data_IF_215520524282
#
_entry.id   IF_215520524282
#
_cell.length_a   1.000
_cell.length_b   1.000
_cell.length_c   1.000
_cell.angle_alpha   90.00
_cell.angle_beta   90.00
_cell.angle_gamma   90.00
#
_symmetry.space_group_name_H-M   'P 1'
#
loop_
_entity.id
_entity.type
_entity.pdbx_description
1 polymer ?
#
# COMPACT_ATOMS: atom_id res chain seq x y z
N UNK A 1 -17.98 6.09 -1.31
CA UNK A 1 -16.78 6.04 0.05
C UNK A 1 -16.65 4.40 -0.49
N UNK A 2 -15.21 4.63 -0.27
CA UNK A 2 -14.46 2.98 -0.50
C UNK A 2 -13.61 2.69 0.64
N UNK A 3 -13.55 1.41 0.65
CA UNK A 3 -12.77 0.98 2.17
C UNK A 3 -11.64 0.61 1.82
N UNK A 4 -10.14 1.64 1.80
CA UNK A 4 -8.69 1.10 1.56
C UNK A 4 -8.27 0.21 3.30
N UNK A 5 -7.16 -0.82 3.01
CA UNK A 5 -6.24 -1.06 3.47
C UNK A 5 -5.31 -1.17 3.10
N UNK A 6 -4.28 -0.49 4.22
CA UNK A 6 -2.88 0.07 4.22
C UNK A 6 -2.10 -0.77 4.87
N UNK A 7 -1.68 -1.55 4.40
CA UNK A 7 -0.66 -3.05 5.10
C UNK A 7 0.82 -2.36 5.14
N UNK A 8 1.26 -1.82 5.86
CA UNK A 8 2.75 -1.13 6.22
C UNK A 8 2.47 0.23 6.76
N UNK A 9 2.82 0.46 7.90
CA UNK A 9 1.99 1.69 8.57
C UNK A 9 4.05 2.77 8.66
N UNK A 10 5.19 2.30 7.90
CA UNK A 10 6.14 2.69 7.23
C UNK A 10 6.15 4.72 6.73
N UNK A 11 6.69 5.29 6.61
CA UNK A 11 7.50 6.19 5.95
C UNK A 11 5.89 6.86 4.71
N UNK A 12 5.96 6.12 3.84
CA UNK A 12 5.67 5.68 2.26
C UNK A 12 4.15 5.57 2.92
N UNK A 13 3.50 4.12 3.30
CA UNK A 13 2.25 3.49 3.80
C UNK A 13 1.43 5.04 4.30
N UNK A 14 2.38 5.37 5.59
CA UNK A 14 1.10 6.32 6.12
C UNK A 14 0.96 7.64 5.61
N UNK A 15 2.47 8.09 4.48
CA UNK A 15 2.27 9.39 3.54
C UNK A 15 0.63 9.12 2.62
N UNK A 16 0.81 7.87 2.19
CA UNK A 16 0.06 7.74 1.15
C UNK A 16 -1.66 7.54 1.43
N UNK A 17 -1.94 7.02 3.03
CA UNK A 17 -2.75 7.42 3.47
C UNK A 17 -3.63 8.81 2.99
N UNK A 18 -2.95 10.21 3.17
CA UNK A 18 -3.56 11.12 3.11
C UNK A 18 -4.15 11.36 1.91
N UNK A 19 -3.80 11.51 0.73
CA UNK A 19 -4.76 11.52 -0.90
C UNK A 19 -5.85 10.13 -0.59
N UNK A 20 -5.87 9.52 -0.11
CA UNK A 20 -6.66 8.28 0.00
C UNK A 20 -8.40 9.10 0.72
N UNK A 21 -7.74 9.63 1.86
CA UNK A 21 -8.61 10.29 3.08
C UNK A 21 -9.50 11.11 2.11
N UNK A 22 -8.42 12.38 1.41
CA UNK A 22 -8.56 13.47 0.33
C UNK A 22 -9.48 12.89 -0.55
N UNK A 23 -9.32 12.28 -1.04
CA UNK A 23 -10.48 11.76 -1.91
C UNK A 23 -11.57 10.93 -1.49
N UNK A 24 -11.82 11.32 0.03
CA UNK A 24 -13.46 10.97 0.96
C UNK A 24 -13.70 8.95 1.37
N UNK A 25 -12.50 8.54 0.74
CA UNK A 25 -12.61 7.41 1.06
C UNK A 25 -12.45 6.42 2.71
N UNK A 26 -12.77 5.53 2.92
CA UNK A 26 -12.20 4.86 4.83
C UNK A 26 -11.07 4.49 4.37
N UNK A 27 -10.42 4.82 5.10
CA UNK A 27 -9.08 4.40 5.26
C UNK A 27 -8.47 3.75 6.51
N UNK A 28 -7.92 2.13 6.30
CA UNK A 28 -7.46 1.98 7.56
C UNK A 28 -5.93 1.38 7.46
N UNK A 29 -5.25 1.74 8.21
CA UNK A 29 -3.72 1.72 8.03
C UNK A 29 -3.28 0.46 9.41
N UNK A 30 -2.31 -0.54 8.91
CA UNK A 30 -1.77 -1.47 10.16
C UNK A 30 -0.49 -1.79 9.79
N UNK A 31 0.27 -2.24 11.04
CA UNK A 31 1.55 -2.33 10.68
C UNK A 31 2.02 -3.53 11.07
N UNK A 32 2.35 -4.42 10.63
CA UNK A 32 2.47 -5.93 11.14
C UNK A 32 3.96 -6.26 12.21
N UNK A 33 4.85 -5.22 11.65
CA UNK A 33 6.39 -5.21 12.38
C UNK A 33 7.02 -4.34 13.71
N UNK A 34 6.64 -2.69 12.84
CA UNK A 34 7.57 -2.29 13.82
C UNK A 34 6.96 -1.61 14.71
N UNK A 35 7.28 -2.48 15.91
CA UNK A 35 6.90 -1.20 17.09
C UNK A 35 6.24 -0.13 17.42
N UNK A 36 7.38 0.79 16.61
CA UNK A 36 7.51 2.00 16.42
C UNK A 36 6.68 2.91 16.13
N UNK A 37 5.88 2.15 14.78
CA UNK A 37 4.64 2.73 14.02
C UNK A 37 3.82 2.48 14.51
N UNK A 38 3.60 1.02 15.02
CA UNK A 38 2.68 0.95 16.20
C UNK A 38 2.22 1.80 16.92
N UNK A 39 2.96 2.39 18.19
CA UNK A 39 2.84 3.25 19.06
C UNK A 39 2.59 4.42 18.14
N UNK A 40 3.14 5.04 16.74
CA UNK A 40 2.79 6.34 15.89
C UNK A 40 1.37 6.01 15.66
N UNK A 41 1.04 5.16 14.89
CA UNK A 41 -0.74 4.62 14.93
C UNK A 41 -1.41 4.89 15.51
N UNK A 42 -1.40 4.17 16.93
CA UNK A 42 -2.16 3.69 17.72
C UNK A 42 -2.78 4.90 19.05
N UNK A 43 -1.80 5.97 19.10
CA UNK A 43 -1.70 7.13 19.70
C UNK A 43 -2.75 7.82 19.10
N UNK A 44 -3.38 8.50 20.44
CA UNK A 44 -4.23 9.93 20.08
C UNK A 44 -3.90 10.85 19.25
N UNK A 45 -2.15 11.02 19.33
CA UNK A 45 -1.42 12.07 18.75
C UNK A 45 -1.66 12.06 16.85
N UNK A 46 -1.25 10.94 16.78
CA UNK A 46 -0.91 10.28 15.17
C UNK A 46 0.04 11.16 15.03
N UNK A 47 1.11 11.27 15.56
CA UNK A 47 2.70 12.00 15.02
C UNK A 47 3.14 10.96 14.49
N UNK A 48 3.55 11.06 13.26
CA UNK A 48 3.94 9.92 12.87
C UNK A 48 6.09 10.31 12.56
N UNK A 49 6.32 9.56 13.24
CA UNK A 49 8.03 9.51 13.90
C UNK A 49 9.05 9.80 12.64
N UNK A 50 9.07 8.90 11.49
CA UNK A 50 9.49 8.87 10.10
C UNK A 50 9.56 10.67 9.23
N UNK A 51 8.14 10.66 9.15
CA UNK A 51 7.54 12.02 8.68
C UNK A 51 7.22 13.21 8.99
N UNK A 52 7.83 12.76 10.62
CA UNK A 52 7.37 14.73 11.28
C UNK A 52 5.98 15.42 11.23
N UNK A 53 4.97 14.77 10.99
CA UNK A 53 3.94 15.55 10.84
C UNK A 53 2.70 13.92 11.83
N UNK A 54 1.59 15.04 11.69
CA UNK A 54 0.29 14.62 12.44
C UNK A 54 -0.21 14.02 11.36
N UNK A 55 -0.88 12.54 11.50
CA UNK A 55 -1.58 12.03 10.46
C UNK A 55 -3.03 12.38 10.61
N UNK A 56 -4.18 12.14 9.22
CA UNK A 56 -5.24 13.01 9.74
C UNK A 56 -5.76 12.19 10.48
N UNK A 57 -6.67 12.95 11.29
CA UNK A 57 -7.85 11.85 12.60
C UNK A 57 -8.48 10.87 11.85
N UNK A 58 -9.13 11.64 10.65
CA UNK A 58 -9.71 10.08 9.75
C UNK A 58 -9.34 8.96 9.63
N UNK A 59 -7.76 8.99 9.85
CA UNK A 59 -7.36 7.72 9.42
C UNK A 59 -7.56 6.96 10.73
N UNK A 60 -8.01 5.12 10.57
CA UNK A 60 -8.29 4.31 11.29
C UNK A 60 -6.62 3.40 11.05
N UNK A 61 -6.72 2.82 12.67
CA UNK A 61 -5.29 1.98 12.76
C UNK A 61 -5.80 0.84 13.17
N UNK A 62 -5.52 -0.13 12.86
CA UNK A 62 -6.47 -1.89 13.59
C UNK A 62 -4.62 -2.52 13.64
N UNK A 63 -4.74 -3.27 14.55
CA UNK A 63 -3.87 -4.33 15.06
C UNK A 63 -4.07 -5.44 13.88
N UNK A 64 -2.76 -5.65 13.18
CA UNK A 64 -2.50 -6.37 12.02
C UNK A 64 -2.81 -8.12 12.47
N UNK A 65 -3.72 -8.80 11.70
CA UNK A 65 -4.33 -10.33 12.40
C UNK A 65 -4.97 -10.78 11.06
N UNK A 66 -5.03 -11.99 11.00
CA UNK A 66 -5.54 -12.94 10.02
C UNK A 66 -7.19 -12.06 10.10
N UNK A 67 -7.57 -12.22 10.99
CA UNK A 67 -9.26 -11.42 10.69
C UNK A 67 -9.43 -10.52 9.90
N UNK A 68 -8.01 -9.52 10.46
CA UNK A 68 -8.17 -7.81 9.59
C UNK A 68 -8.58 -8.05 8.46
N UNK A 69 -7.41 -9.24 7.79
CA UNK A 69 -7.25 -9.57 5.96
C UNK A 69 -8.59 -10.51 5.34
N UNK A 70 -9.50 -10.88 6.46
CA UNK A 70 -10.83 -11.40 5.85
C UNK A 70 -11.86 -10.22 5.88
N UNK A 71 -11.65 -9.16 6.67
CA UNK A 71 -12.36 -8.14 6.37
C UNK A 71 -13.00 -7.84 4.69
N UNK A 72 -13.96 -6.78 4.32
CA UNK A 72 -14.05 -6.73 2.96
C UNK A 72 -13.42 -5.11 2.75
N UNK A 73 -12.79 -5.51 1.69
CA UNK A 73 -12.45 -3.84 1.52
C UNK A 73 -12.16 -4.12 0.14
N UNK A 74 -12.03 -2.76 -0.41
CA UNK A 74 -12.48 -2.24 -1.91
C UNK A 74 -11.16 -2.02 -2.85
N UNK A 75 -10.14 -2.08 -1.77
CA UNK A 75 -8.38 -1.97 -2.26
C UNK A 75 -7.46 -2.44 -1.16
N UNK A 76 -6.46 -3.26 -1.73
CA UNK A 76 -5.57 -3.90 -0.47
C UNK A 76 -4.13 -2.92 -0.65
N UNK A 77 -3.36 -1.83 -0.18
CA UNK A 77 -2.25 -1.42 -0.73
C UNK A 77 -1.29 -1.68 0.77
N UNK A 78 -0.04 -2.53 -0.53
CA UNK A 78 0.95 -3.23 0.64
C UNK A 78 1.87 -2.18 0.18
N UNK A 79 2.28 -1.30 1.41
CA UNK A 79 3.56 -0.62 1.63
C UNK A 79 4.40 -1.34 2.52
N UNK A 80 4.90 -2.54 2.31
CA UNK A 80 6.28 -3.21 3.44
C UNK A 80 7.11 -3.20 2.90
N UNK A 81 8.61 -3.17 3.55
CA UNK A 81 9.68 -3.74 2.81
C UNK A 81 9.66 -5.34 2.05
N UNK A 82 11.17 -5.29 1.40
CA UNK A 82 11.24 -6.57 0.61
C UNK A 82 11.04 -7.86 1.15
N UNK A 83 11.50 -8.28 2.70
CA UNK A 83 11.06 -9.29 3.14
C UNK A 83 9.79 -9.27 3.60
N UNK A 84 8.71 -8.06 3.90
CA UNK A 84 7.61 -7.90 4.09
C UNK A 84 6.43 -8.44 3.18
N UNK A 85 7.06 -8.11 1.51
CA UNK A 85 6.50 -9.09 0.86
C UNK A 85 6.30 -10.65 0.49
N UNK A 86 7.23 -11.34 1.12
CA UNK A 86 7.58 -12.41 1.10
C UNK A 86 6.13 -12.96 2.14
N UNK A 87 6.42 -12.11 3.19
CA UNK A 87 5.63 -12.66 4.77
C UNK A 87 3.91 -12.34 4.12
N UNK A 88 3.76 -10.94 3.77
CA UNK A 88 2.09 -11.09 3.07
C UNK A 88 1.78 -11.91 1.99
N UNK A 89 2.20 -11.95 1.09
CA UNK A 89 2.06 -13.13 0.18
C UNK A 89 1.81 -14.71 0.81
N UNK A 90 2.37 -14.79 1.73
CA UNK A 90 2.17 -16.64 2.44
C UNK A 90 0.67 -15.98 3.07
N UNK A 91 0.89 -14.98 3.87
CA UNK A 91 -0.29 -14.60 4.78
C UNK A 91 -1.84 -14.39 3.73
N UNK A 92 -1.76 -14.25 2.42
CA UNK A 92 -3.14 -13.79 1.61
C UNK A 92 -3.40 -15.08 0.81
N UNK A 93 -2.16 -16.38 0.46
CA UNK A 93 -2.43 -17.06 -0.10
C UNK A 93 -3.42 -17.86 0.10
N UNK A 94 -3.82 -18.29 1.14
CA UNK A 94 -5.34 -19.00 1.61
C UNK A 94 -6.39 -18.28 1.67
N UNK A 95 -6.31 -17.05 1.18
CA UNK A 95 -7.74 -16.20 1.40
C UNK A 95 -8.73 -16.10 0.44
N UNK A 96 -8.27 -16.57 -0.83
CA UNK A 96 -9.20 -16.47 -2.27
C UNK A 96 -9.71 -14.98 -2.12
N UNK A 97 -8.78 -13.62 -1.57
CA UNK A 97 -9.06 -12.45 -1.92
C UNK A 97 -9.04 -12.22 -3.10
N UNK A 98 -10.17 -11.77 -3.59
CA UNK A 98 -10.66 -11.06 -5.27
C UNK A 98 -10.38 -9.92 -5.25
N UNK A 99 -10.08 -8.75 -3.99
CA UNK A 99 -9.96 -7.52 -3.76
C UNK A 99 -8.68 -7.06 -4.54
N UNK A 100 -8.86 -6.07 -5.34
CA UNK A 100 -7.50 -5.26 -5.79
C UNK A 100 -6.37 -5.04 -5.35
N UNK A 101 -4.95 -5.28 -5.37
CA UNK A 101 -4.10 -4.88 -4.45
C UNK A 101 -3.19 -4.03 -5.31
N UNK A 102 -2.91 -3.03 -4.63
CA UNK A 102 -2.06 -1.99 -5.34
C UNK A 102 -0.53 -2.45 -4.32
N UNK A 103 0.90 -2.46 -5.16
CA UNK A 103 2.17 -2.82 -4.34
C UNK A 103 3.06 -1.38 -4.04
N UNK A 104 3.33 -0.95 -3.09
CA UNK A 104 4.05 0.53 -3.30
C UNK A 104 5.56 -0.04 -3.01
N UNK A 105 5.78 -1.03 -2.59
CA UNK A 105 7.15 -1.40 -2.66
C UNK A 105 7.96 -1.55 -3.76
N UNK A 106 9.25 -1.00 -3.75
CA UNK A 106 10.37 -0.69 -4.98
C UNK A 106 11.34 -2.03 -4.24
N UNK A 107 11.64 -2.49 -5.60
CA UNK A 107 13.03 -2.83 -6.13
C UNK A 107 13.17 -4.09 -6.34
N UNK A 108 13.67 -5.65 -6.40
CA UNK A 108 13.44 -6.50 -7.13
C UNK A 108 13.80 -8.17 -5.58
N UNK A 109 12.98 -9.05 -6.38
CA UNK A 109 13.26 -10.29 -5.69
C UNK A 109 14.44 -11.11 -6.62
N UNK A 110 15.99 -11.26 -6.12
CA UNK A 110 16.71 -12.72 -6.32
C UNK A 110 16.41 -14.20 -6.03
N UNK A 111 16.22 -14.95 -6.81
CA UNK A 111 16.04 -16.41 -6.22
C UNK A 111 17.16 -16.85 -6.72
N UNK A 112 17.72 -17.43 -5.51
CA UNK A 112 19.32 -18.24 -5.90
C UNK A 112 18.79 -19.73 -6.39
N UNK A 113 17.97 -20.09 -6.35
CA UNK A 113 17.90 -21.91 -6.51
C UNK A 113 17.87 -22.06 -8.02
N UNK A 114 17.37 -20.89 -8.79
CA UNK A 114 17.29 -20.91 -10.36
C UNK A 114 17.87 -19.76 -10.88
N UNK A 115 18.81 -18.58 -9.98
CA UNK A 115 19.16 -17.75 -10.44
C UNK A 115 18.68 -16.10 -11.01
N UNK A 116 17.10 -16.44 -11.19
CA UNK A 116 16.31 -15.33 -11.12
C UNK A 116 15.95 -14.35 -10.64
N UNK A 117 15.83 -13.40 -11.50
CA UNK A 117 14.63 -11.76 -11.01
C UNK A 117 13.52 -11.87 -10.79
N UNK A 118 12.59 -11.39 -10.34
CA UNK A 118 11.49 -11.42 -10.01
C UNK A 118 11.21 -9.89 -9.85
N UNK A 119 10.27 -9.51 -10.78
CA UNK A 119 9.34 -8.25 -10.00
C UNK A 119 8.70 -8.20 -8.70
N UNK A 120 8.65 -7.15 -7.88
CA UNK A 120 7.98 -7.39 -7.03
C UNK A 120 6.13 -7.86 -7.08
N UNK A 121 5.73 -7.21 -8.28
CA UNK A 121 4.50 -8.10 -8.34
C UNK A 121 4.57 -10.02 -8.86
N UNK A 122 5.41 -10.21 -9.85
CA UNK A 122 5.71 -11.61 -9.35
C UNK A 122 5.79 -12.29 -8.89
N UNK A 123 6.59 -11.80 -7.51
CA UNK A 123 7.07 -12.59 -6.14
C UNK A 123 5.87 -12.94 -5.44
N UNK A 124 4.89 -11.43 -5.25
CA UNK A 124 3.75 -11.57 -4.76
C UNK A 124 3.02 -12.29 -5.39
N UNK A 125 2.55 -12.02 -6.54
CA UNK A 125 1.99 -13.11 -7.41
C UNK A 125 1.82 -14.63 -6.91
N UNK A 126 3.88 -14.95 -7.15
CA UNK A 126 3.56 -16.62 -6.90
C UNK A 126 3.46 -16.91 -5.33
N UNK A 127 3.92 -15.90 -4.57
CA UNK A 127 3.58 -16.46 -3.04
C UNK A 127 2.40 -16.09 -2.37
N UNK A 128 1.44 -15.46 -3.30
CA UNK A 128 -0.08 -15.17 -2.75
C UNK A 128 -1.01 -16.28 -3.48
N UNK A 129 -0.70 -16.39 -4.73
CA UNK A 129 -1.99 -16.87 -6.07
C UNK A 129 -2.43 -15.30 -6.59
N UNK A 130 -2.58 -14.06 -6.18
CA UNK A 130 -3.45 -13.16 -6.44
C UNK A 130 -3.29 -12.85 -7.84
N UNK A 131 -4.35 -12.75 -8.03
CA UNK A 131 -4.58 -12.44 -10.17
C UNK A 131 -4.11 -11.05 -10.20
N UNK A 132 -5.03 -10.10 -9.62
CA UNK A 132 -4.75 -9.03 -10.02
C UNK A 132 -4.38 -7.74 -8.89
N UNK A 133 -3.13 -7.69 -9.16
CA UNK A 133 -2.18 -6.81 -8.80
C UNK A 133 -1.63 -6.13 -9.77
N UNK A 134 -1.62 -4.59 -9.16
CA UNK A 134 -1.21 -3.56 -9.65
C UNK A 134 -0.14 -3.03 -8.87
N UNK A 135 1.18 -2.33 -9.52
CA UNK A 135 2.32 -1.40 -8.73
C UNK A 135 2.09 0.24 -9.24
N UNK A 136 2.49 0.48 -8.32
CA UNK A 136 2.64 2.04 -8.12
C UNK A 136 4.32 1.86 -7.96
N UNK A 137 4.46 3.38 -9.11
CA UNK A 137 6.34 3.75 -9.32
C UNK A 137 6.11 4.80 -9.61
N UNK A 138 7.41 5.84 -9.60
CA UNK A 138 7.48 6.84 -9.72
C UNK A 138 8.06 8.01 -8.85
N UNK A 139 8.80 9.01 -9.16
CA UNK A 139 9.62 9.89 -8.18
C UNK A 139 8.78 10.46 -7.11
N UNK A 140 8.38 9.27 -6.30
CA UNK A 140 7.51 10.16 -5.00
C UNK A 140 8.16 9.77 -3.97
N UNK A 141 8.69 11.00 -2.74
CA UNK A 141 9.20 10.90 -1.83
C UNK A 141 8.22 10.86 -0.80
N UNK A 142 8.28 10.13 0.58
CA UNK A 142 7.14 10.07 1.40
C UNK A 142 6.85 11.24 1.51
N UNK A 143 8.08 12.58 2.75
CA UNK A 143 7.81 13.60 2.62
C UNK A 143 6.67 14.01 2.50
N UNK A 144 7.26 14.31 0.87
CA UNK A 144 6.69 15.31 -0.17
C UNK A 144 5.87 15.12 0.04
N UNK A 145 5.37 13.71 -0.69
CA UNK A 145 3.68 13.22 -0.69
C UNK A 145 2.49 13.75 1.14
N UNK A 146 3.27 13.89 2.01
CA UNK A 146 2.69 13.81 3.47
C UNK A 146 3.14 15.55 3.63
N UNK A 147 3.38 16.22 2.48
CA UNK A 147 3.53 17.91 2.79
C UNK A 147 2.42 18.31 1.61
N UNK A 148 2.04 17.42 0.92
CA UNK A 148 1.06 17.56 -0.67
C UNK A 148 2.05 18.39 -1.35
N UNK A 149 3.29 17.69 -1.50
CA UNK A 149 4.27 18.94 -2.33
C UNK A 149 3.22 17.80 -3.93
N UNK A 150 3.38 18.58 -5.10
CA UNK A 150 2.86 17.93 -6.24
C UNK A 150 4.03 17.11 -6.63
N UNK A 151 3.53 16.12 -7.09
CA UNK A 151 4.07 14.70 -7.89
C UNK A 151 3.26 14.08 -8.56
N UNK A 152 3.75 13.13 -9.16
CA UNK A 152 3.29 12.27 -10.23
C UNK A 152 3.89 10.63 -10.17
N UNK A 153 3.18 9.70 -10.40
CA UNK A 153 2.79 8.53 -10.32
C UNK A 153 2.44 7.52 -11.44
N UNK A 154 3.31 6.47 -11.94
CA UNK A 154 2.75 5.28 -12.62
C UNK A 154 1.88 4.15 -11.89
N UNK A 155 0.48 4.20 -12.38
CA UNK A 155 0.08 2.39 -11.73
C UNK A 155 -0.19 2.08 -12.97
N UNK A 156 0.72 0.35 -12.57
CA UNK A 156 0.44 -0.16 -13.76
C UNK A 156 -0.09 -1.66 -13.07
N UNK A 157 -0.55 -1.86 -14.63
CA UNK A 157 -1.51 -3.12 -14.36
C UNK A 157 -1.21 -3.80 -15.88
N UNK A 158 -1.66 -5.32 -16.00
CA UNK A 158 -1.69 -5.82 -17.48
C UNK A 158 -3.11 -5.69 -17.37
N UNK A 159 -4.05 -5.62 -17.22
CA UNK A 159 -5.54 -5.23 -17.34
C UNK A 159 -5.20 -3.07 -17.10
N UNK A 160 -5.01 -2.68 -17.73
CA UNK A 160 -5.46 -0.57 -17.70
C UNK A 160 -6.62 -0.70 -17.15
N UNK A 161 -7.43 -1.11 -17.10
CA UNK A 161 -8.99 -1.11 -16.33
C UNK A 161 -8.70 -0.89 -14.89
N UNK A 162 -8.12 -1.71 -14.17
CA UNK A 162 -7.63 -2.00 -13.13
C UNK A 162 -7.26 -0.72 -12.55
N UNK A 163 -6.30 -0.60 -13.21
CA UNK A 163 -5.14 0.23 -12.96
C UNK A 163 -5.68 1.98 -12.96
N UNK A 164 -6.69 2.07 -13.88
CA UNK A 164 -7.74 3.67 -13.50
C UNK A 164 -8.68 3.42 -12.28
N UNK A 165 -9.25 2.62 -12.68
CA UNK A 165 -9.75 2.14 -11.18
C UNK A 165 -9.57 2.51 -9.78
N UNK A 166 -8.29 2.38 -9.71
CA UNK A 166 -7.41 2.85 -8.66
C UNK A 166 -7.04 4.12 -8.73
N UNK A 167 -6.27 4.33 -9.63
CA UNK A 167 -6.27 5.98 -9.74
C UNK A 167 -7.30 6.79 -9.42
N UNK A 168 -8.54 6.78 -9.90
CA UNK A 168 -9.83 7.30 -9.62
C UNK A 168 -9.86 7.58 -7.78
N UNK A 169 -9.39 6.49 -7.35
CA UNK A 169 -9.43 6.45 -5.70
C UNK A 169 -8.39 7.38 -4.98
N UNK A 170 -7.44 7.09 -5.30
CA UNK A 170 -6.18 8.05 -4.72
C UNK A 170 -6.10 9.28 -5.65
N UNK A 171 -5.97 9.71 -7.08
CA UNK A 171 -5.41 10.61 -7.20
C UNK A 171 -5.75 12.65 -6.84
N UNK A 172 -5.19 13.08 -6.49
CA UNK A 172 -5.33 14.31 -5.89
C UNK A 172 -4.98 15.64 -7.07
N UNK A 173 -4.89 16.75 -6.39
CA UNK A 173 -4.70 18.18 -6.92
C UNK A 173 -3.15 18.05 -7.60
N UNK A 174 -2.52 17.35 -5.95
CA UNK A 174 -0.92 17.29 -5.71
C UNK A 174 -0.37 16.28 -5.98
N UNK A 175 -1.35 14.97 -6.26
CA UNK A 175 -0.99 13.15 -6.59
C UNK A 175 -1.33 13.13 -7.91
N UNK A 176 -0.64 12.92 -8.61
CA UNK A 176 -1.47 13.11 -10.25
C UNK A 176 -0.63 11.33 -10.46
N UNK A 177 -2.01 10.40 -11.26
CA UNK A 177 -1.97 9.30 -11.91
C UNK A 177 -1.70 9.11 -12.52
N UNK A 178 -0.68 8.58 -13.56
CA UNK A 178 -0.52 8.01 -14.85
C UNK A 178 -1.11 6.10 -14.55
N UNK A 179 -1.11 5.67 -16.40
CA UNK A 179 -1.63 4.33 -16.00
C UNK A 179 -0.64 4.00 -17.20
N UNK A 180 -0.33 2.55 -17.05
CA UNK A 180 0.89 1.48 -18.06
C UNK A 180 0.25 0.25 -18.25
N UNK A 181 0.27 -0.53 -18.82
CA UNK A 181 0.47 -2.01 -18.90
C UNK A 181 1.49 -2.44 -18.23
#
# INVERSE_FOLDING_TARGET
>A
MKKILVIGGGAMGSAFTIPCLENKNDVTITEPYSKIFIKDLSSRKKFHSALKIKLPRKLKFKKFSNDLLKEKFDLLVIALSLPGIDFIGKKLRDKKIKTPVLVLTKGLKYISQNKKILTISENLRRNSGLKNVSVLKGPCLAKELARKNQTSVVIANKNISFAKKIGKKISTRYYLTEFSK
#
